data_IF_351005144383
#
_entry.id   IF_351005144383
#
_cell.length_a   1.000
_cell.length_b   1.000
_cell.length_c   1.000
_cell.angle_alpha   90.00
_cell.angle_beta   90.00
_cell.angle_gamma   90.00
#
_symmetry.space_group_name_H-M   'P 1'
#
loop_
_entity.id
_entity.type
_entity.pdbx_description
1 polymer ?
#
# COMPACT_ATOMS: atom_id res chain seq x y z
N UNK A 1 -20.02 -4.83 -16.63
CA UNK A 1 -20.45 -3.17 -17.09
C UNK A 1 -18.89 -2.60 -16.90
N UNK A 2 -19.06 -1.54 -18.02
CA UNK A 2 -18.10 -0.85 -18.80
C UNK A 2 -17.64 0.57 -17.35
N UNK A 3 -16.46 0.30 -16.72
CA UNK A 3 -15.87 0.89 -15.82
C UNK A 3 -15.53 2.28 -16.21
N UNK A 4 -16.56 3.54 -16.03
CA UNK A 4 -16.88 4.71 -16.64
C UNK A 4 -14.94 5.28 -16.17
N UNK A 5 -14.42 5.04 -17.23
CA UNK A 5 -12.48 6.03 -17.46
C UNK A 5 -12.58 7.01 -17.81
N UNK A 6 -12.18 8.12 -16.77
CA UNK A 6 -12.03 9.20 -17.12
C UNK A 6 -10.89 10.01 -17.19
N UNK A 7 -10.61 11.24 -18.24
CA UNK A 7 -9.34 11.14 -18.63
C UNK A 7 -9.27 12.43 -18.08
N UNK A 8 -8.59 13.17 -17.31
CA UNK A 8 -8.20 14.53 -16.70
C UNK A 8 -6.83 14.83 -17.47
N UNK A 9 -6.87 15.99 -17.95
CA UNK A 9 -5.89 16.42 -18.79
C UNK A 9 -5.96 18.45 -17.92
N UNK A 10 -4.20 18.30 -17.90
CA UNK A 10 -3.84 19.65 -17.10
C UNK A 10 -3.26 20.26 -17.95
N UNK A 11 -3.84 21.51 -18.63
CA UNK A 11 -3.31 22.38 -19.33
C UNK A 11 -2.39 23.29 -19.17
N UNK A 12 -2.45 23.62 -17.80
CA UNK A 12 -0.84 23.98 -17.37
C UNK A 12 0.76 23.15 -17.65
N UNK A 13 -0.11 21.83 -17.07
CA UNK A 13 1.23 21.44 -17.19
C UNK A 13 1.17 20.30 -18.65
N UNK A 14 0.53 20.95 -19.24
CA UNK A 14 0.25 19.61 -20.91
C UNK A 14 0.57 18.28 -21.08
N UNK A 15 -0.01 17.40 -19.76
CA UNK A 15 -0.48 16.27 -19.30
C UNK A 15 -1.45 15.54 -18.62
N UNK A 16 -1.78 14.29 -18.89
CA UNK A 16 -2.77 13.76 -18.59
C UNK A 16 -2.87 12.64 -17.73
N UNK A 17 -3.71 12.07 -16.90
CA UNK A 17 -4.08 10.67 -16.01
C UNK A 17 -5.40 10.67 -16.48
N UNK A 18 -5.30 9.42 -16.02
CA UNK A 18 -6.63 8.20 -16.28
C UNK A 18 -7.39 7.77 -15.11
N UNK A 19 -8.86 8.45 -14.16
CA UNK A 19 -9.47 8.14 -13.36
C UNK A 19 -10.16 6.81 -13.37
N UNK A 20 -10.17 6.14 -12.67
CA UNK A 20 -11.28 4.60 -12.70
C UNK A 20 -11.74 4.49 -11.33
N UNK A 21 -13.12 4.60 -11.18
CA UNK A 21 -13.44 4.73 -10.29
C UNK A 21 -14.47 3.22 -10.13
N UNK A 22 -13.53 2.34 -9.58
CA UNK A 22 -14.08 0.84 -9.11
C UNK A 22 -15.42 0.57 -8.60
N UNK A 23 -16.22 -0.59 -8.72
CA UNK A 23 -17.29 -0.81 -8.08
C UNK A 23 -17.07 -1.36 -6.63
N UNK A 24 -16.04 -1.66 -6.39
CA UNK A 24 -15.24 -1.90 -4.89
C UNK A 24 -15.27 -0.94 -4.23
N UNK A 25 -14.90 0.31 -4.76
CA UNK A 25 -14.86 1.74 -3.94
C UNK A 25 -13.30 1.93 -4.15
N UNK A 26 -12.36 0.98 -4.76
CA UNK A 26 -11.00 1.72 -4.92
C UNK A 26 -11.00 2.89 -6.38
N UNK A 27 -10.18 4.08 -5.93
CA UNK A 27 -10.14 5.40 -6.87
C UNK A 27 -8.43 4.35 -7.98
N UNK A 28 -8.77 4.06 -8.97
CA UNK A 28 -7.25 3.92 -9.53
C UNK A 28 -7.19 5.12 -10.78
N UNK A 29 -5.71 5.62 -10.55
CA UNK A 29 -5.25 6.82 -11.09
C UNK A 29 -3.77 6.04 -12.11
N UNK A 30 -4.39 6.47 -13.42
CA UNK A 30 -2.79 5.95 -14.19
C UNK A 30 -2.65 7.17 -15.02
N UNK A 31 -1.27 7.02 -14.89
CA UNK A 31 -0.48 8.31 -15.78
C UNK A 31 0.66 7.59 -16.44
N UNK A 32 0.12 7.48 -17.61
CA UNK A 32 1.28 6.92 -19.10
C UNK A 32 2.15 8.41 -19.41
N UNK A 33 3.39 7.72 -19.29
CA UNK A 33 4.55 8.44 -19.43
C UNK A 33 5.83 7.97 -20.49
N UNK A 34 5.18 8.49 -21.67
CA UNK A 34 6.29 8.08 -22.70
C UNK A 34 7.64 8.76 -22.40
N UNK A 35 8.47 7.57 -23.00
CA UNK A 35 9.78 7.78 -23.20
C UNK A 35 10.24 7.44 -21.70
N UNK A 36 9.71 7.15 -20.72
CA UNK A 36 9.84 6.84 -19.44
C UNK A 36 10.58 5.13 -19.52
N UNK A 37 11.78 4.61 -18.81
CA UNK A 37 12.32 3.03 -18.82
C UNK A 37 11.86 2.64 -17.87
N UNK A 38 11.61 3.01 -16.93
CA UNK A 38 10.52 2.95 -15.53
C UNK A 38 9.18 2.86 -15.07
N UNK A 39 8.98 2.47 -14.64
CA UNK A 39 7.27 2.06 -14.10
C UNK A 39 7.63 2.65 -12.02
N UNK A 40 6.14 3.00 -12.16
CA UNK A 40 6.05 3.55 -10.40
C UNK A 40 4.23 2.71 -10.31
N UNK A 41 3.73 2.51 -8.78
CA UNK A 41 3.15 2.20 -8.61
C UNK A 41 2.94 2.40 -7.33
N UNK A 42 1.60 2.68 -6.94
CA UNK A 42 1.51 2.85 -5.33
C UNK A 42 0.09 2.61 -4.84
N UNK A 43 -0.56 1.40 -4.17
CA UNK A 43 -1.40 1.48 -3.06
C UNK A 43 -1.51 2.20 -1.58
N UNK A 44 -2.47 3.41 -2.01
CA UNK A 44 -2.62 3.95 -0.39
C UNK A 44 -4.05 3.80 -0.02
N UNK A 45 -3.72 3.46 1.22
CA UNK A 45 -4.87 3.56 2.48
C UNK A 45 -5.23 5.04 3.65
N UNK A 46 -6.05 5.28 3.41
CA UNK A 46 -6.60 6.68 4.22
C UNK A 46 -6.42 5.96 5.63
N UNK A 47 -5.60 5.76 5.87
CA UNK A 47 -5.34 4.87 7.51
C UNK A 47 -3.92 5.32 7.71
N UNK A 48 -3.92 6.14 9.02
CA UNK A 48 -2.48 6.54 9.30
C UNK A 48 -2.19 6.67 10.95
N UNK A 49 -1.11 7.01 11.50
CA UNK A 49 -0.48 7.26 12.64
C UNK A 49 -1.75 7.99 13.55
N UNK A 50 -2.34 9.18 13.40
CA UNK A 50 -3.69 9.76 14.00
C UNK A 50 -4.95 8.73 14.08
N UNK A 51 -5.20 8.03 13.37
CA UNK A 51 -6.16 7.23 13.33
C UNK A 51 -6.48 6.02 13.95
N UNK A 52 -6.66 7.25 15.21
CA UNK A 52 -6.24 5.81 16.95
C UNK A 52 -7.72 5.53 16.90
N UNK A 53 -9.03 6.06 16.77
CA UNK A 53 -10.38 5.85 17.06
C UNK A 53 -11.54 5.35 15.77
N UNK A 54 -11.50 5.20 15.05
CA UNK A 54 -12.69 5.10 14.06
C UNK A 54 -13.45 3.78 13.85
N UNK A 55 -14.70 3.30 12.85
CA UNK A 55 -15.63 2.97 12.87
C UNK A 55 -15.87 2.42 11.24
N UNK A 56 -15.57 0.99 11.52
CA UNK A 56 -16.10 0.42 9.94
C UNK A 56 -17.69 0.40 9.73
N UNK A 57 -18.09 0.53 8.41
CA UNK A 57 -19.10 0.09 7.51
C UNK A 57 -19.86 -0.64 8.28
N UNK A 58 -19.42 -1.69 8.66
CA UNK A 58 -19.79 -2.78 9.19
C UNK A 58 -20.32 -3.21 10.60
N UNK A 59 -19.79 -2.45 11.31
CA UNK A 59 -19.92 -2.12 12.93
C UNK A 59 -20.78 -1.08 12.97
N UNK A 60 -21.09 -1.72 15.18
CA UNK A 60 -21.91 -1.02 15.42
C UNK A 60 -21.89 0.29 16.38
N UNK A 61 -20.52 -0.01 16.66
CA UNK A 61 -19.48 1.19 17.93
C UNK A 61 -18.37 1.40 17.24
N UNK A 62 -17.38 2.19 18.12
CA UNK A 62 -16.18 2.33 17.23
C UNK A 62 -15.18 1.44 18.32
N UNK A 63 -14.21 1.04 17.81
CA UNK A 63 -12.96 0.26 17.50
C UNK A 63 -12.34 1.55 17.77
N UNK A 64 -11.28 1.13 19.28
CA UNK A 64 -10.29 2.11 19.64
C UNK A 64 -8.73 1.58 19.77
N UNK A 65 -7.44 1.66 19.02
CA UNK A 65 -6.08 1.56 18.91
C UNK A 65 -5.00 2.03 19.40
N UNK A 66 -4.13 1.23 19.84
CA UNK A 66 -3.28 2.31 20.31
C UNK A 66 -1.80 2.85 19.25
N UNK A 67 -1.74 4.05 19.56
CA UNK A 67 -0.97 4.41 18.74
C UNK A 67 0.40 3.85 17.92
N UNK A 68 0.84 3.79 16.43
CA UNK A 68 1.54 3.12 15.89
C UNK A 68 1.65 1.86 15.47
N UNK A 69 -0.25 1.35 15.58
CA UNK A 69 -0.90 0.47 14.84
C UNK A 69 -0.76 0.50 13.26
N UNK A 70 -0.82 1.82 12.95
CA UNK A 70 -1.03 2.03 11.29
C UNK A 70 0.22 1.59 10.73
N UNK A 71 1.62 2.11 11.85
CA UNK A 71 2.95 1.45 11.27
C UNK A 71 2.93 0.25 11.23
N UNK A 72 2.81 -0.37 12.48
CA UNK A 72 2.89 -2.16 12.54
C UNK A 72 2.24 -2.91 11.34
N UNK A 73 0.95 -2.44 11.09
CA UNK A 73 0.59 -3.11 10.07
C UNK A 73 0.67 -2.51 8.67
N UNK A 74 1.71 -1.45 8.50
CA UNK A 74 2.63 -1.75 7.48
C UNK A 74 3.90 -2.26 7.56
N UNK A 75 4.96 -2.49 8.03
CA UNK A 75 5.28 -3.51 8.49
C UNK A 75 4.83 -5.10 7.75
N UNK A 76 3.58 -5.36 9.31
CA UNK A 76 3.41 -6.76 8.85
C UNK A 76 2.69 -7.39 7.52
N UNK A 77 2.10 -6.18 6.48
CA UNK A 77 1.43 -6.66 5.44
C UNK A 77 2.61 -6.78 4.49
N UNK A 78 3.70 -6.73 4.41
CA UNK A 78 4.88 -7.42 3.82
C UNK A 78 5.37 -8.89 4.13
N UNK A 79 4.71 -9.71 5.22
CA UNK A 79 4.75 -11.40 5.37
C UNK A 79 4.08 -11.55 4.56
N UNK A 80 4.27 -13.11 4.88
CA UNK A 80 3.25 -14.40 4.29
C UNK A 80 3.85 -15.37 5.16
N UNK A 81 2.83 -16.63 4.81
CA UNK A 81 3.19 -17.71 4.96
C UNK A 81 4.31 -18.67 4.38
N UNK A 82 4.51 -17.97 3.18
CA UNK A 82 5.79 -19.06 2.15
C UNK A 82 6.95 -18.11 1.95
N UNK A 83 6.50 -16.66 1.61
CA UNK A 83 7.50 -15.96 0.91
C UNK A 83 6.94 -14.42 1.10
N UNK A 84 7.91 -13.26 1.78
CA UNK A 84 7.49 -12.45 1.83
C UNK A 84 7.27 -11.41 0.95
N UNK A 85 6.95 -10.67 0.30
CA UNK A 85 7.06 -9.56 -0.41
C UNK A 85 8.03 -9.05 -0.90
N UNK A 86 8.87 -8.69 0.18
CA UNK A 86 10.53 -8.37 -1.06
C UNK A 86 11.26 -9.28 -1.56
N UNK A 87 11.16 -10.94 -0.66
CA UNK A 87 11.71 -12.08 -1.92
C UNK A 87 11.09 -11.98 -3.10
N UNK A 88 9.35 -12.03 -3.08
CA UNK A 88 8.96 -12.11 -4.33
C UNK A 88 9.21 -10.84 -5.52
N UNK A 89 9.28 -9.54 -4.93
CA UNK A 89 10.02 -8.60 -5.73
C UNK A 89 11.81 -8.90 -6.44
N UNK A 90 12.12 -9.34 -5.65
CA UNK A 90 13.71 -9.88 -5.58
C UNK A 90 13.64 -10.78 -7.19
N UNK A 91 12.31 -11.70 -7.43
CA UNK A 91 12.29 -12.54 -8.64
C UNK A 91 11.88 -11.26 -9.88
N UNK A 92 10.99 -10.45 -9.69
CA UNK A 92 10.87 -9.48 -10.73
C UNK A 92 11.86 -8.80 -11.20
N UNK A 93 12.64 -8.29 -10.27
CA UNK A 93 14.34 -6.96 -10.56
C UNK A 93 13.16 -5.58 -9.70
N UNK A 94 11.93 -5.50 -9.38
CA UNK A 94 11.28 -4.61 -8.62
C UNK A 94 11.76 -3.89 -7.35
N UNK A 95 12.07 -2.35 -6.61
CA UNK A 95 11.91 -2.21 -5.77
C UNK A 95 11.60 -1.77 -4.89
N UNK A 96 11.04 -2.49 -3.81
CA UNK A 96 9.37 -1.71 -2.77
C UNK A 96 9.92 -1.08 -1.92
N UNK A 97 9.06 -0.20 -1.25
CA UNK A 97 8.81 0.28 -0.18
C UNK A 97 7.56 0.54 0.10
N UNK A 98 7.61 1.38 1.49
CA UNK A 98 6.25 1.52 2.16
C UNK A 98 6.56 2.49 3.50
N UNK A 99 5.40 3.32 3.70
CA UNK A 99 5.75 4.55 4.46
C UNK A 99 4.07 4.40 5.31
N UNK A 100 3.93 4.92 6.40
CA UNK A 100 3.16 5.33 7.24
C UNK A 100 2.90 7.19 7.55
N UNK A 101 2.41 7.59 7.05
CA UNK A 101 1.94 8.84 7.71
C UNK A 101 1.06 9.52 8.70
N UNK A 102 1.04 10.22 8.82
CA UNK A 102 -0.35 10.84 9.58
C UNK A 102 -1.49 10.29 9.32
N UNK A 103 -2.31 10.36 8.30
CA UNK A 103 -3.66 10.19 7.00
C UNK A 103 -3.35 9.06 6.45
N UNK A 104 -2.06 8.15 6.11
CA UNK A 104 -1.82 7.45 5.01
C UNK A 104 -1.23 6.63 5.36
N UNK A 105 -1.58 5.15 4.81
CA UNK A 105 0.26 4.03 4.55
C UNK A 105 -0.07 3.78 3.28
N UNK A 106 1.20 3.90 2.62
CA UNK A 106 1.56 3.70 1.51
C UNK A 106 2.05 2.40 1.23
N UNK A 107 1.76 1.30 -0.01
CA UNK A 107 3.19 0.43 -0.07
C UNK A 107 3.18 0.93 -1.41
N UNK A 108 4.40 0.69 -2.34
CA UNK A 108 4.74 0.78 -3.05
C UNK A 108 6.31 0.13 -3.96
N UNK A 109 5.97 0.33 -5.58
CA UNK A 109 6.96 -0.49 -6.30
C UNK A 109 7.82 0.25 -7.17
N UNK A 110 8.80 0.31 -7.47
CA UNK A 110 9.55 0.60 -8.81
C UNK A 110 9.81 -0.02 -9.52
N UNK A 111 9.95 -0.43 -11.20
CA UNK A 111 10.38 -1.03 -11.46
C UNK A 111 11.09 -0.57 -13.00
N UNK A 112 12.26 -1.49 -13.80
CA UNK A 112 12.35 -1.39 -15.11
C UNK A 112 12.07 -2.17 -16.03
N UNK A 113 11.35 -3.22 -15.67
CA UNK A 113 10.67 -4.36 -16.50
C UNK A 113 9.54 -5.59 -15.48
N UNK A 114 8.98 -6.43 -16.24
CA UNK A 114 8.23 -7.15 -15.44
C UNK A 114 7.09 -6.35 -14.67
N UNK A 115 6.48 -5.63 -14.73
CA UNK A 115 5.56 -4.55 -14.24
C UNK A 115 4.47 -5.04 -13.50
N UNK A 116 3.56 -5.96 -14.68
CA UNK A 116 2.78 -6.55 -14.39
C UNK A 116 2.89 -7.60 -13.33
N UNK A 117 3.92 -8.67 -13.36
CA UNK A 117 4.14 -9.17 -12.24
C UNK A 117 4.23 -8.54 -11.17
N UNK A 118 4.98 -7.29 -11.16
CA UNK A 118 5.16 -6.75 -9.60
C UNK A 118 4.01 -5.71 -9.22
N UNK A 119 2.74 -5.61 -10.11
CA UNK A 119 1.74 -5.11 -9.21
C UNK A 119 0.69 -6.07 -9.15
N UNK A 120 0.90 -7.48 -9.43
CA UNK A 120 0.13 -8.61 -9.21
C UNK A 120 0.53 -8.70 -7.55
N UNK A 121 1.96 -9.06 -7.30
CA UNK A 121 2.21 -8.87 -5.90
C UNK A 121 2.11 -7.67 -5.15
N UNK A 122 1.97 -6.99 -5.73
CA UNK A 122 1.35 -5.57 -4.88
C UNK A 122 -0.12 -5.60 -4.21
N UNK A 123 -1.35 -6.01 -5.50
CA UNK A 123 -2.47 -6.15 -5.03
C UNK A 123 -2.92 -7.85 -4.24
N UNK A 124 -2.00 -8.78 -4.75
CA UNK A 124 -1.73 -9.67 -3.60
C UNK A 124 -1.60 -9.41 -2.11
N UNK A 125 -0.58 -9.36 -1.80
CA UNK A 125 0.04 -8.47 -0.06
C UNK A 125 -0.92 -7.83 0.74
N UNK A 126 -1.54 -6.56 -0.03
CA UNK A 126 -1.89 -5.96 0.64
C UNK A 126 -3.66 -6.02 0.77
N UNK A 127 -3.70 -7.50 0.16
CA UNK A 127 -5.16 -8.55 0.35
C UNK A 127 -5.11 -9.24 1.09
N UNK A 128 -4.01 -9.61 1.80
CA UNK A 128 -3.60 -10.85 2.13
C UNK A 128 -2.84 -11.45 3.23
N UNK A 129 -3.44 -10.05 4.25
CA UNK A 129 -2.54 -10.19 5.72
C UNK A 129 -2.36 -11.85 6.25
N UNK A 130 -1.01 -11.73 6.72
CA UNK A 130 -0.87 -12.72 7.43
C UNK A 130 -0.22 -12.47 8.55
N UNK A 131 -1.20 -12.97 9.78
CA UNK A 131 -0.70 -12.72 11.48
C UNK A 131 -0.65 -14.19 12.09
N UNK A 132 0.36 -14.21 12.94
CA UNK A 132 1.36 -15.15 13.80
C UNK A 132 1.10 -14.17 14.93
N UNK A 133 0.44 -15.37 16.37
CA UNK A 133 1.35 -14.43 17.60
C UNK A 133 2.74 -14.67 17.45
N UNK A 134 3.43 -15.72 16.93
CA UNK A 134 5.07 -15.56 16.88
C UNK A 134 5.44 -13.97 16.20
N UNK A 135 4.92 -14.48 15.17
CA UNK A 135 4.55 -12.91 13.83
C UNK A 135 4.63 -11.47 14.66
N UNK A 136 3.59 -11.23 15.01
CA UNK A 136 3.27 -10.08 15.85
C UNK A 136 3.82 -9.70 17.10
N UNK A 137 4.43 -10.87 18.20
CA UNK A 137 5.61 -10.68 18.97
C UNK A 137 6.75 -10.23 18.31
N UNK A 138 7.44 -10.87 17.47
CA UNK A 138 8.36 -9.95 16.48
C UNK A 138 8.53 -8.98 16.51
N UNK A 139 7.48 -8.39 15.63
CA UNK A 139 7.60 -7.49 15.09
C UNK A 139 7.20 -6.26 16.17
N UNK A 140 6.34 -6.33 17.50
CA UNK A 140 6.43 -5.86 18.34
C UNK A 140 7.82 -5.49 19.07
N UNK A 141 8.73 -6.30 19.13
CA UNK A 141 10.26 -6.16 19.61
C UNK A 141 10.83 -5.11 18.78
N UNK A 142 10.80 -5.22 17.24
CA UNK A 142 11.46 -4.22 16.10
C UNK A 142 10.80 -2.62 16.58
N UNK A 143 9.82 -2.62 16.59
CA UNK A 143 8.93 -0.96 16.64
C UNK A 143 9.35 -0.45 18.02
N UNK A 144 9.38 -1.53 19.09
CA UNK A 144 9.65 -1.06 20.51
C UNK A 144 11.04 -0.83 20.63
N UNK A 145 11.74 -1.38 20.09
CA UNK A 145 13.26 -0.55 20.25
C UNK A 145 13.96 0.52 19.62
N UNK A 146 12.81 0.74 18.10
CA UNK A 146 13.20 2.25 17.72
C UNK A 146 12.31 3.31 18.42
N UNK A 147 11.61 3.15 18.75
CA UNK A 147 11.02 4.11 20.18
C UNK A 147 11.68 4.40 20.90
N UNK A 148 13.17 3.23 21.34
CA UNK A 148 13.63 4.09 22.59
C UNK A 148 15.20 4.43 21.89
N UNK A 149 14.97 5.06 20.64
CA UNK A 149 16.63 5.60 20.01
C UNK A 149 16.11 6.86 19.87
N UNK A 150 15.19 7.43 20.26
CA UNK A 150 15.19 8.73 20.64
C UNK A 150 14.89 9.97 21.08
#
# INVERSE_FOLDING_TARGET
MSHLVKEIHSTLLDDSYYRIDHPSGLTILVMPKAGYSSAYALFGTKYGSIDTRFKRSDEADFTEVPEGIAHFLEHKLFESEDLDAFARYAKTGASANAYTSFERTCYLFSCAGNFKASLEILLDFVQSPYFTEQTVQKEQGIIGDRKSVV
#
